data_IF_403153603451
#
_entry.id   IF_403153603451
#
_cell.length_a   1.000
_cell.length_b   1.000
_cell.length_c   1.000
_cell.angle_alpha   90.00
_cell.angle_beta   90.00
_cell.angle_gamma   90.00
#
_symmetry.space_group_name_H-M   'P 1'
#
loop_
_entity.id
_entity.type
_entity.pdbx_description
1 polymer ?
#
# COMPACT_ATOMS: atom_id res chain seq x y z
N UNK A 1 -13.56 27.43 -0.74
CA UNK A 1 -14.96 26.51 0.49
C UNK A 1 -15.99 27.35 0.13
N UNK A 2 -17.27 26.58 0.39
CA UNK A 2 -18.78 27.49 0.17
C UNK A 2 -18.68 28.62 1.10
N UNK A 3 -19.40 29.43 0.72
CA UNK A 3 -19.71 30.86 1.46
C UNK A 3 -21.25 30.81 1.67
N UNK A 4 -21.68 31.76 2.32
CA UNK A 4 -22.99 32.06 2.87
C UNK A 4 -24.01 32.23 1.55
N UNK A 5 -23.19 32.26 0.60
CA UNK A 5 -23.97 33.01 -1.14
C UNK A 5 -24.65 31.84 -1.78
N UNK A 6 -23.51 30.60 -1.51
CA UNK A 6 -24.34 29.42 -1.98
C UNK A 6 -24.43 28.83 -1.48
N UNK A 7 -24.62 28.93 0.34
CA UNK A 7 -25.93 28.27 0.77
C UNK A 7 -27.19 28.63 0.56
N UNK A 8 -27.55 30.18 0.62
CA UNK A 8 -28.49 30.99 0.07
C UNK A 8 -28.83 30.44 -0.85
N UNK A 9 -28.31 30.68 -2.24
CA UNK A 9 -28.86 30.03 -3.60
C UNK A 9 -29.14 28.46 -3.61
N UNK A 10 -28.67 27.99 -2.46
CA UNK A 10 -29.17 26.65 -2.76
C UNK A 10 -30.67 26.29 -2.02
N UNK A 11 -30.42 27.12 -0.90
CA UNK A 11 -31.71 27.04 0.08
C UNK A 11 -33.00 27.64 -0.83
N UNK A 12 -32.92 28.39 -2.14
CA UNK A 12 -33.62 28.89 -2.65
C UNK A 12 -34.40 28.03 -3.63
N UNK A 13 -33.62 27.07 -4.01
CA UNK A 13 -34.64 25.72 -4.64
C UNK A 13 -35.61 25.45 -4.10
N UNK A 14 -35.98 25.48 -2.03
CA UNK A 14 -37.38 25.47 -1.95
C UNK A 14 -37.90 26.22 -1.63
N UNK A 15 -38.80 26.69 -2.41
CA UNK A 15 -39.62 28.07 -2.53
C UNK A 15 -40.92 28.07 -1.61
N UNK A 16 -40.93 27.12 -0.95
CA UNK A 16 -42.06 26.90 0.28
C UNK A 16 -41.28 27.14 1.83
N UNK A 17 -40.31 27.26 1.75
CA UNK A 17 -38.91 27.47 3.33
C UNK A 17 -38.47 27.95 2.67
N UNK A 18 -37.92 28.66 1.76
CA UNK A 18 -37.10 29.55 1.76
C UNK A 18 -37.43 30.97 2.41
N UNK A 19 -37.05 31.61 2.86
CA UNK A 19 -37.05 32.99 3.32
C UNK A 19 -35.50 33.58 3.23
N UNK A 20 -35.50 35.10 2.80
CA UNK A 20 -34.34 35.70 2.42
C UNK A 20 -33.66 36.26 3.69
N UNK A 21 -32.47 36.19 3.55
CA UNK A 21 -31.99 36.36 4.54
C UNK A 21 -31.35 35.61 5.63
N UNK A 22 -32.43 34.61 5.72
CA UNK A 22 -32.29 33.49 7.06
C UNK A 22 -30.64 32.68 6.89
N UNK A 23 -30.82 32.28 5.60
CA UNK A 23 -29.25 31.92 5.71
C UNK A 23 -28.05 32.31 6.10
N UNK A 24 -27.80 33.76 6.10
CA UNK A 24 -26.76 35.14 6.58
C UNK A 24 -26.96 35.05 8.04
N UNK A 25 -28.41 35.38 8.38
CA UNK A 25 -28.15 35.24 10.15
C UNK A 25 -27.89 33.58 10.68
N UNK A 26 -28.10 33.37 10.03
CA UNK A 26 -27.96 31.69 10.69
C UNK A 26 -26.34 31.54 10.27
N UNK A 27 -25.56 31.52 9.60
CA UNK A 27 -24.22 31.64 9.14
C UNK A 27 -23.72 32.71 10.03
N UNK A 28 -24.09 33.46 10.45
CA UNK A 28 -23.78 34.37 11.65
C UNK A 28 -23.32 34.14 12.78
N UNK A 29 -24.03 32.87 13.40
CA UNK A 29 -24.25 32.01 14.19
C UNK A 29 -23.03 31.36 14.55
N UNK A 30 -22.26 30.65 13.33
CA UNK A 30 -21.12 29.83 13.18
C UNK A 30 -20.36 30.09 14.03
N UNK A 31 -19.95 31.12 14.16
CA UNK A 31 -18.97 31.72 14.37
C UNK A 31 -18.50 31.61 15.93
N UNK A 32 -17.60 31.07 16.62
CA UNK A 32 -16.92 30.61 18.14
C UNK A 32 -18.02 29.54 18.77
N UNK A 33 -18.13 28.58 18.45
CA UNK A 33 -18.62 27.43 18.78
C UNK A 33 -17.56 26.29 19.79
N UNK A 34 -17.67 26.15 20.36
CA UNK A 34 -16.80 25.01 21.09
C UNK A 34 -16.76 23.55 20.76
N UNK A 35 -18.02 23.52 19.75
CA UNK A 35 -18.18 22.17 19.31
C UNK A 35 -18.61 22.17 17.65
N UNK A 36 -17.62 22.54 17.24
CA UNK A 36 -17.90 22.40 15.31
C UNK A 36 -18.71 21.89 15.45
N UNK A 37 -19.77 22.32 13.99
CA UNK A 37 -20.36 21.15 13.05
C UNK A 37 -19.58 20.88 12.43
N UNK A 38 -18.74 19.00 12.11
CA UNK A 38 -18.11 18.54 11.48
C UNK A 38 -18.74 17.64 10.34
N UNK A 39 -18.08 17.14 9.40
CA UNK A 39 -18.55 16.42 8.55
C UNK A 39 -19.30 15.25 8.99
N UNK A 40 -18.34 14.77 10.15
CA UNK A 40 -18.77 13.30 10.74
C UNK A 40 -20.36 13.70 11.63
N UNK A 41 -20.19 15.09 12.02
CA UNK A 41 -21.58 15.40 12.92
C UNK A 41 -22.74 15.42 11.37
N UNK A 42 -22.90 15.95 10.11
CA UNK A 42 -23.75 15.62 9.23
C UNK A 42 -24.06 14.29 8.71
N UNK A 43 -23.22 13.61 8.89
CA UNK A 43 -23.23 11.55 8.42
C UNK A 43 -23.94 11.07 9.63
N UNK A 44 -24.12 11.32 10.63
CA UNK A 44 -24.24 11.01 11.90
C UNK A 44 -25.98 11.59 12.49
N UNK A 45 -26.13 12.74 11.24
CA UNK A 45 -28.11 13.28 11.24
C UNK A 45 -28.19 12.61 10.24
N UNK A 46 -27.27 12.37 9.17
CA UNK A 46 -28.16 11.45 8.16
C UNK A 46 -28.36 10.11 8.01
N UNK A 47 -27.75 9.67 9.34
CA UNK A 47 -27.69 8.27 9.68
C UNK A 47 -29.22 8.17 10.64
N UNK A 48 -29.36 9.02 11.18
CA UNK A 48 -30.58 8.78 12.42
C UNK A 48 -31.87 9.53 11.52
N UNK A 49 -31.80 10.01 10.22
CA UNK A 49 -32.88 9.95 9.53
C UNK A 49 -33.28 9.26 8.41
N UNK A 50 -32.62 7.93 8.84
CA UNK A 50 -32.90 7.04 7.66
C UNK A 50 -31.82 7.06 6.16
N UNK A 51 -31.02 7.55 6.00
CA UNK A 51 -30.28 7.62 4.92
C UNK A 51 -28.90 6.26 5.64
N UNK A 52 -29.23 5.44 4.91
CA UNK A 52 -28.09 4.64 4.89
C UNK A 52 -27.06 4.53 3.83
N UNK A 53 -25.79 4.91 4.77
CA UNK A 53 -24.10 4.95 3.77
C UNK A 53 -24.12 3.53 3.23
N UNK A 54 -24.11 3.19 2.39
CA UNK A 54 -23.30 1.98 1.59
C UNK A 54 -22.02 3.12 1.81
N UNK A 55 -20.91 2.31 2.07
CA UNK A 55 -19.70 3.00 1.98
C UNK A 55 -19.50 2.69 0.32
N UNK A 56 -20.13 4.09 -0.52
CA UNK A 56 -19.32 4.51 -1.20
C UNK A 56 -18.31 5.16 -0.40
N UNK A 57 -16.95 4.54 -0.49
CA UNK A 57 -15.93 5.38 -0.29
C UNK A 57 -16.22 6.76 -1.67
N UNK A 58 -15.48 7.98 -0.84
CA UNK A 58 -15.54 9.09 -2.00
C UNK A 58 -14.72 8.74 -3.00
N UNK A 59 -15.09 8.06 -4.00
CA UNK A 59 -14.13 7.83 -5.30
C UNK A 59 -14.54 9.05 -5.65
N UNK A 60 -13.93 9.87 -5.48
CA UNK A 60 -13.77 11.06 -6.26
C UNK A 60 -13.77 10.71 -8.01
N UNK A 61 -14.43 11.35 -8.05
CA UNK A 61 -15.15 10.64 -9.34
C UNK A 61 -13.65 10.87 -11.10
N UNK A 62 -12.28 10.22 -10.40
CA UNK A 62 -11.47 10.22 -11.00
C UNK A 62 -11.93 9.86 -12.71
N UNK A 63 -13.18 9.16 -13.15
CA UNK A 63 -13.44 8.56 -14.29
C UNK A 63 -13.54 9.39 -15.46
N UNK A 64 -14.10 10.87 -14.36
CA UNK A 64 -14.33 12.05 -15.71
C UNK A 64 -12.75 12.40 -16.00
N UNK A 65 -11.78 12.42 -15.70
CA UNK A 65 -10.15 12.73 -16.03
C UNK A 65 -9.53 11.63 -16.36
N UNK A 66 -10.08 10.43 -16.19
CA UNK A 66 -9.25 9.26 -16.49
C UNK A 66 -9.71 8.48 -17.90
N UNK A 67 -9.64 8.87 -19.28
CA UNK A 67 -10.35 8.46 -20.12
C UNK A 67 -11.20 7.32 -20.40
N UNK A 68 -11.85 6.84 -21.47
CA UNK A 68 -12.87 5.94 -21.43
C UNK A 68 -12.49 4.98 -20.63
N UNK A 69 -13.79 3.84 -19.85
CA UNK A 69 -13.32 2.68 -19.00
C UNK A 69 -12.36 1.70 -19.57
N UNK A 70 -12.15 1.95 -20.80
CA UNK A 70 -11.53 0.54 -21.53
C UNK A 70 -9.34 1.03 -22.49
N UNK A 71 -9.41 2.37 -21.70
CA UNK A 71 -7.79 2.65 -22.06
C UNK A 71 -7.07 2.39 -20.89
N UNK A 72 -7.20 1.54 -20.11
CA UNK A 72 -6.20 1.51 -18.75
C UNK A 72 -6.36 -0.38 -19.54
N UNK A 73 -6.89 -0.75 -20.14
CA UNK A 73 -6.80 -2.43 -19.79
C UNK A 73 -6.16 -2.91 -21.17
N UNK A 74 -4.58 -3.63 -20.72
CA UNK A 74 -3.87 -4.34 -21.50
C UNK A 74 -3.63 -5.77 -21.52
N UNK A 75 -4.72 -6.19 -20.28
CA UNK A 75 -4.73 -7.80 -19.48
C UNK A 75 -5.81 -8.25 -20.43
N UNK A 76 -5.50 -9.41 -21.22
CA UNK A 76 -6.34 -10.42 -21.49
C UNK A 76 -6.22 -10.97 -20.97
N UNK A 77 -7.86 -11.36 -20.26
CA UNK A 77 -7.73 -12.67 -19.43
C UNK A 77 -7.79 -14.00 -20.21
N UNK A 78 -8.22 -14.22 -20.99
CA UNK A 78 -8.77 -15.27 -22.11
C UNK A 78 -7.29 -15.34 -22.33
N UNK A 79 -6.00 -14.82 -22.58
CA UNK A 79 -4.95 -15.75 -22.76
C UNK A 79 -3.89 -15.16 -22.17
N UNK A 80 -4.34 -14.95 -20.84
CA UNK A 80 -2.90 -14.90 -19.62
C UNK A 80 -2.36 -16.21 -19.87
N UNK A 81 -1.13 -16.11 -20.01
CA UNK A 81 0.23 -17.29 -19.29
C UNK A 81 0.26 -17.63 -18.47
N UNK A 82 -0.02 -18.35 -17.66
CA UNK A 82 0.08 -18.43 -16.13
C UNK A 82 1.12 -19.77 -16.23
N UNK A 83 2.17 -19.28 -15.48
CA UNK A 83 3.35 -20.59 -15.16
C UNK A 83 3.34 -20.58 -13.75
N UNK A 84 3.83 -21.48 -13.75
CA UNK A 84 3.93 -22.33 -11.73
C UNK A 84 4.81 -21.05 -11.09
N UNK A 85 4.85 -20.75 -10.01
CA UNK A 85 6.14 -20.66 -9.34
C UNK A 85 6.88 -21.44 -8.90
N UNK A 86 8.15 -21.21 -9.11
CA UNK A 86 9.53 -22.53 -9.06
C UNK A 86 10.43 -21.91 -7.79
N UNK A 87 9.99 -22.47 -6.35
CA UNK A 87 10.96 -22.46 -5.26
C UNK A 87 11.91 -23.13 -5.14
N UNK A 88 13.48 -22.95 -5.52
CA UNK A 88 14.04 -24.07 -5.39
C UNK A 88 14.08 -24.69 -3.79
N UNK A 89 14.01 -25.82 -3.76
CA UNK A 89 14.56 -27.03 -2.66
C UNK A 89 15.54 -26.28 -1.84
N UNK A 90 17.24 -25.97 -2.16
CA UNK A 90 18.02 -25.30 -1.75
C UNK A 90 18.04 -23.80 -2.15
N UNK A 91 18.35 -23.29 -1.03
CA UNK A 91 18.45 -21.52 -1.37
C UNK A 91 19.27 -20.91 -0.11
N UNK A 92 19.68 -19.35 -0.51
CA UNK A 92 20.34 -18.37 0.62
C UNK A 92 19.64 -17.93 1.56
N UNK A 93 19.18 -18.18 2.41
CA UNK A 93 18.12 -16.84 3.33
C UNK A 93 18.84 -15.76 3.61
N UNK A 94 20.39 -15.79 3.99
CA UNK A 94 20.85 -14.50 4.27
C UNK A 94 21.06 -14.19 2.11
N UNK A 95 21.96 -14.60 1.69
CA UNK A 95 21.43 -14.02 0.46
C UNK A 95 20.22 -13.34 -0.22
N UNK A 96 19.13 -13.71 0.39
CA UNK A 96 17.88 -13.17 -0.06
C UNK A 96 17.26 -11.96 0.70
N UNK A 97 17.70 -11.84 1.83
CA UNK A 97 18.06 -10.65 2.51
C UNK A 97 18.67 -9.37 2.20
N UNK A 98 19.68 -9.83 1.98
CA UNK A 98 20.80 -8.67 1.39
C UNK A 98 20.71 -8.32 -0.11
N UNK A 99 20.58 -9.21 -0.77
CA UNK A 99 19.57 -8.40 -2.61
C UNK A 99 18.14 -7.76 -2.17
N UNK A 100 17.46 -8.29 -1.33
CA UNK A 100 16.22 -7.22 -0.91
C UNK A 100 16.60 -5.47 -0.10
N UNK A 101 17.41 -6.17 0.15
CA UNK A 101 18.40 -4.99 1.09
C UNK A 101 18.52 -3.80 0.05
N UNK A 102 20.00 -4.37 -0.72
CA UNK A 102 20.86 -3.69 -1.57
C UNK A 102 19.68 -3.50 -2.78
N UNK A 103 18.41 -3.85 -3.30
CA UNK A 103 17.68 -3.59 -4.35
C UNK A 103 17.00 -2.07 -4.07
N UNK A 104 16.64 -2.20 -2.53
CA UNK A 104 15.64 -0.91 -1.88
C UNK A 104 15.68 0.12 -0.99
N UNK A 105 17.19 -0.09 -0.66
CA UNK A 105 17.52 0.78 -0.02
C UNK A 105 19.27 1.40 -0.13
N UNK A 106 19.49 2.28 0.54
CA UNK A 106 20.90 2.70 -0.17
C UNK A 106 21.35 2.47 1.81
N UNK A 107 22.95 2.34 1.73
CA UNK A 107 23.74 2.03 2.72
C UNK A 107 23.12 2.37 3.83
N UNK A 108 22.88 3.76 4.55
CA UNK A 108 22.72 4.50 5.41
C UNK A 108 21.61 5.00 5.71
N UNK A 109 20.19 4.44 5.36
CA UNK A 109 18.95 4.35 5.08
C UNK A 109 18.45 3.75 6.39
N UNK A 110 17.85 3.84 7.27
CA UNK A 110 16.96 2.95 8.32
C UNK A 110 16.01 1.87 7.83
N UNK A 111 16.18 0.85 7.83
CA UNK A 111 15.50 -0.33 7.73
C UNK A 111 14.06 -0.58 8.83
N UNK A 112 13.22 -0.66 8.24
CA UNK A 112 12.16 -1.31 9.39
C UNK A 112 11.67 -2.38 9.23
N UNK A 113 11.77 -3.13 10.21
CA UNK A 113 11.69 -4.86 9.91
C UNK A 113 10.97 -5.41 11.65
N UNK A 114 10.22 -6.82 11.14
CA UNK A 114 9.87 -7.17 12.45
C UNK A 114 10.01 -9.04 12.50
N UNK A 115 10.36 -9.48 13.66
CA UNK A 115 10.58 -10.71 13.40
C UNK A 115 9.78 -11.51 14.42
N UNK A 116 9.40 -10.58 15.61
CA UNK A 116 8.35 -10.74 16.86
C UNK A 116 6.69 -10.41 16.57
N UNK A 117 5.99 -11.33 16.77
CA UNK A 117 4.91 -11.57 16.51
C UNK A 117 3.72 -11.85 17.86
N UNK A 118 2.66 -11.55 18.29
CA UNK A 118 1.84 -11.35 19.32
C UNK A 118 0.41 -12.38 18.48
N UNK A 119 -0.28 -13.45 19.51
CA UNK A 119 -1.01 -13.53 18.77
C UNK A 119 -3.00 -13.32 19.40
N UNK A 120 -3.68 -12.56 18.64
CA UNK A 120 -4.82 -12.44 18.91
C UNK A 120 -5.99 -12.95 17.95
N UNK A 121 -6.86 -13.07 19.22
CA UNK A 121 -8.10 -14.45 17.96
C UNK A 121 -7.61 -15.30 16.96
N UNK A 122 -6.66 -16.23 17.38
CA UNK A 122 -6.35 -16.70 16.76
C UNK A 122 -5.49 -16.40 15.49
N UNK A 123 -5.04 -15.23 15.64
CA UNK A 123 -4.17 -14.63 14.22
C UNK A 123 -3.38 -13.84 14.75
N UNK A 124 -1.89 -14.51 14.14
CA UNK A 124 -0.68 -13.46 14.82
C UNK A 124 -0.47 -12.38 14.18
N UNK A 125 -0.42 -11.30 14.97
CA UNK A 125 0.21 -9.83 14.13
C UNK A 125 1.13 -9.32 14.61
N UNK A 126 2.40 -8.54 13.40
CA UNK A 126 3.55 -7.98 14.22
C UNK A 126 3.19 -7.40 14.80
N UNK A 127 4.98 -7.15 15.64
CA UNK A 127 4.91 -6.13 16.80
C UNK A 127 5.78 -5.13 16.32
N UNK A 128 5.96 -3.78 17.25
CA UNK A 128 6.38 -2.76 16.54
C UNK A 128 7.78 -2.64 15.57
N UNK A 129 8.86 -3.69 15.85
CA UNK A 129 9.89 -4.53 15.06
C UNK A 129 10.97 -3.28 15.57
N UNK A 130 12.14 -3.46 15.19
CA UNK A 130 13.06 -2.39 14.92
C UNK A 130 13.23 -1.96 13.55
N UNK A 131 13.81 -0.56 13.30
CA UNK A 131 13.57 0.39 12.76
C UNK A 131 14.98 1.69 12.76
N UNK A 132 16.01 1.36 13.48
CA UNK A 132 17.17 2.42 13.89
C UNK A 132 18.59 1.89 13.22
N UNK A 133 18.21 0.81 12.49
CA UNK A 133 19.27 0.16 12.01
C UNK A 133 19.69 0.80 10.13
N UNK A 134 20.90 0.42 9.95
CA UNK A 134 20.50 1.20 8.63
C UNK A 134 20.95 -0.80 7.37
N UNK A 135 20.48 -0.34 6.32
CA UNK A 135 20.83 -1.37 5.74
C UNK A 135 22.45 -1.70 5.18
N UNK A 136 23.04 -0.89 5.11
CA UNK A 136 24.86 -1.19 5.92
C UNK A 136 25.09 -1.85 6.24
N UNK A 137 24.26 -1.29 7.55
CA UNK A 137 24.90 -2.06 8.99
C UNK A 137 24.33 -3.87 9.25
N UNK A 138 22.64 -3.56 8.61
CA UNK A 138 22.42 -5.27 8.57
C UNK A 138 23.06 -6.12 7.65
N UNK A 139 23.17 -5.66 6.34
CA UNK A 139 23.84 -6.09 4.95
C UNK A 139 25.14 -6.65 5.76
N UNK A 140 26.19 -5.32 6.11
CA UNK A 140 27.49 -5.67 7.43
C UNK A 140 27.18 -7.33 8.24
N UNK A 141 26.43 -7.25 8.74
CA UNK A 141 26.29 -8.34 10.18
C UNK A 141 25.46 -10.02 8.91
N UNK A 142 25.00 -9.63 8.42
CA UNK A 142 24.68 -10.31 7.63
C UNK A 142 25.82 -11.58 6.69
N UNK A 143 26.68 -10.95 6.16
CA UNK A 143 27.41 -11.24 5.86
C UNK A 143 28.74 -12.12 6.49
N UNK A 144 28.71 -12.20 7.82
CA UNK A 144 29.51 -12.12 9.36
C UNK A 144 28.28 -13.42 9.73
N UNK A 145 27.42 -13.40 9.37
CA UNK A 145 26.22 -14.67 10.48
C UNK A 145 26.58 -15.98 9.88
N UNK A 146 27.42 -16.14 8.96
CA UNK A 146 27.26 -17.55 8.63
C UNK A 146 25.89 -18.52 8.17
N UNK A 147 25.05 -17.73 8.03
CA UNK A 147 23.34 -18.53 8.03
C UNK A 147 22.93 -18.08 9.38
N UNK A 148 23.51 -18.00 10.04
CA UNK A 148 22.17 -17.66 11.34
C UNK A 148 21.68 -16.30 11.26
N UNK A 149 20.66 -15.75 10.55
CA UNK A 149 19.94 -14.64 10.28
C UNK A 149 19.25 -14.33 12.09
N UNK A 150 19.00 -15.48 12.23
CA UNK A 150 18.71 -15.01 14.21
C UNK A 150 19.54 -14.14 14.62
N UNK A 151 20.80 -14.47 15.05
CA UNK A 151 21.82 -13.58 15.87
C UNK A 151 21.88 -12.17 15.38
N UNK A 152 21.84 -11.73 13.56
CA UNK A 152 21.02 -10.30 13.05
C UNK A 152 20.12 -9.47 13.37
N UNK A 153 19.05 -10.33 13.20
CA UNK A 153 18.06 -9.42 13.18
C UNK A 153 16.35 -10.03 14.29
N UNK A 154 17.33 -11.02 15.31
CA UNK A 154 16.43 -11.98 16.62
C UNK A 154 15.81 -12.68 15.79
N UNK A 155 15.21 -13.71 16.64
CA UNK A 155 14.59 -15.19 16.34
C UNK A 155 13.41 -14.40 15.78
N UNK A 156 12.69 -15.49 15.06
CA UNK A 156 11.21 -15.45 14.42
C UNK A 156 10.40 -16.70 14.49
N UNK A 157 9.28 -16.35 14.63
CA UNK A 157 8.22 -17.85 14.78
C UNK A 157 8.25 -18.42 13.26
N UNK A 158 8.53 -19.73 13.06
CA UNK A 158 8.54 -20.36 11.50
C UNK A 158 7.32 -20.52 11.14
N UNK A 159 6.21 -20.55 11.82
CA UNK A 159 4.97 -21.03 11.35
C UNK A 159 4.34 -19.28 10.77
N UNK A 160 4.75 -18.21 11.53
CA UNK A 160 4.22 -16.93 11.15
C UNK A 160 5.25 -16.05 10.51
N UNK A 161 6.50 -16.17 10.46
CA UNK A 161 7.47 -15.90 9.57
C UNK A 161 8.19 -14.38 9.75
N UNK A 162 8.34 -13.48 9.11
CA UNK A 162 8.79 -12.18 9.46
C UNK A 162 8.53 -10.86 8.80
N UNK A 163 8.87 -9.65 8.99
CA UNK A 163 7.90 -8.89 8.08
C UNK A 163 8.82 -7.93 7.76
N UNK A 164 9.10 -7.03 6.64
CA UNK A 164 10.00 -6.15 6.16
C UNK A 164 9.18 -5.12 5.35
N UNK A 165 9.84 -3.48 5.95
CA UNK A 165 9.06 -2.43 5.37
C UNK A 165 10.05 -2.06 3.89
N UNK A 166 9.35 -1.18 3.10
CA UNK A 166 10.26 -1.55 1.57
C UNK A 166 10.18 -0.21 1.22
N UNK A 167 9.92 1.12 2.17
CA UNK A 167 10.78 2.65 1.91
C UNK A 167 11.50 2.66 3.15
N UNK A 168 12.08 3.88 2.80
CA UNK A 168 13.34 3.67 4.37
C UNK A 168 12.43 4.55 5.71
N UNK A 169 13.18 4.23 6.90
CA UNK A 169 12.51 5.30 7.41
C UNK A 169 13.77 6.43 8.55
N UNK A 170 12.98 7.23 9.23
CA UNK A 170 13.82 8.37 10.06
C UNK A 170 14.69 7.70 11.21
N UNK A 171 14.37 6.40 11.53
CA UNK A 171 14.64 5.20 12.66
C UNK A 171 14.18 6.37 13.80
N UNK A 172 12.85 6.92 14.23
CA UNK A 172 12.50 7.52 15.46
C UNK A 172 11.19 6.49 15.47
N UNK A 173 10.71 5.88 14.44
CA UNK A 173 9.36 5.06 14.18
C UNK A 173 9.26 4.52 13.24
N UNK A 174 7.83 4.27 13.51
CA UNK A 174 7.21 3.44 12.04
C UNK A 174 6.07 3.63 11.27
N UNK A 175 5.68 4.90 11.50
CA UNK A 175 4.62 5.29 10.99
C UNK A 175 4.68 6.38 9.58
N UNK A 176 3.80 6.64 8.79
CA UNK A 176 3.90 7.48 7.79
C UNK A 176 4.83 8.75 7.76
N UNK A 177 4.55 8.86 9.02
CA UNK A 177 5.47 10.49 9.40
C UNK A 177 6.95 10.04 9.27
N UNK A 178 7.47 8.85 9.95
CA UNK A 178 8.63 8.24 9.90
C UNK A 178 9.12 7.93 8.57
N UNK A 179 8.58 7.89 7.01
CA UNK A 179 9.46 7.59 5.99
C UNK A 179 9.71 8.65 5.59
N UNK A 180 11.16 8.47 5.10
CA UNK A 180 11.78 9.55 4.73
C UNK A 180 11.58 10.10 2.98
N UNK A 181 11.46 8.52 2.46
CA UNK A 181 11.32 8.54 0.78
C UNK A 181 10.15 7.78 0.31
N UNK A 182 9.49 8.05 -0.44
CA UNK A 182 8.16 7.76 -1.35
C UNK A 182 8.14 6.70 -2.16
N UNK A 183 9.05 5.79 -2.80
CA UNK A 183 9.91 5.21 -3.59
C UNK A 183 9.16 4.22 -3.69
N UNK A 184 8.15 3.33 -3.23
CA UNK A 184 8.02 2.30 -3.50
C UNK A 184 6.03 1.90 -2.81
N UNK A 185 5.33 1.15 -3.37
CA UNK A 185 4.12 0.31 -3.06
C UNK A 185 3.81 -0.88 -3.12
N UNK A 186 2.95 -1.78 -2.23
CA UNK A 186 3.23 -2.51 -1.95
C UNK A 186 1.75 -3.02 -2.73
N UNK A 187 1.80 -3.82 -3.91
CA UNK A 187 0.76 -4.53 -4.95
C UNK A 187 0.66 -6.00 -4.38
N UNK A 188 -0.30 -6.63 -3.95
CA UNK A 188 -0.53 -7.78 -2.96
C UNK A 188 -1.98 -7.93 -2.98
N UNK A 189 -2.48 -9.66 -3.70
CA UNK A 189 -3.89 -9.92 -3.57
C UNK A 189 -4.07 -10.97 -2.37
N UNK A 190 -4.43 -11.42 -1.71
CA UNK A 190 -4.87 -12.27 -0.67
C UNK A 190 -5.90 -13.29 -1.18
N UNK A 191 -6.56 -12.72 -2.25
CA UNK A 191 -8.11 -13.74 -3.01
C UNK A 191 -7.77 -14.21 -4.29
N UNK A 192 -6.47 -14.25 -4.99
CA UNK A 192 -6.34 -14.93 -5.97
C UNK A 192 -5.04 -15.61 -6.28
N UNK A 193 -5.40 -17.14 -7.17
CA UNK A 193 -4.33 -17.93 -7.41
C UNK A 193 -2.63 -16.99 -7.65
N UNK A 194 -1.96 -17.21 -7.31
CA UNK A 194 -0.93 -17.05 -7.21
C UNK A 194 0.34 -16.83 -8.33
N UNK A 195 -0.63 -18.34 -9.31
CA UNK A 195 -0.06 -18.09 -11.27
C UNK A 195 -0.51 -16.89 -11.50
N UNK A 196 -1.94 -16.81 -11.22
CA UNK A 196 -2.73 -15.48 -12.43
C UNK A 196 -1.83 -14.09 -11.55
N UNK A 197 -1.53 -13.91 -10.56
CA UNK A 197 -1.03 -12.55 -9.89
C UNK A 197 0.15 -12.31 -10.73
N UNK A 198 0.86 -13.05 -10.33
CA UNK A 198 2.24 -13.12 -11.35
C UNK A 198 2.11 -12.75 -12.78
N UNK A 199 1.21 -13.71 -13.30
CA UNK A 199 0.93 -13.23 -15.22
C UNK A 199 0.34 -11.92 -14.81
N UNK A 200 -0.84 -11.31 -14.41
CA UNK A 200 -1.02 -9.69 -14.44
C UNK A 200 -0.04 -9.23 -14.48
N UNK A 201 0.70 -9.60 -13.33
CA UNK A 201 1.87 -8.17 -12.86
C UNK A 201 2.77 -8.52 -14.38
N UNK A 202 3.27 -9.64 -15.08
CA UNK A 202 4.13 -9.31 -15.64
C UNK A 202 3.01 -9.02 -16.95
N UNK A 203 2.14 -9.10 -17.23
CA UNK A 203 1.32 -8.54 -18.43
C UNK A 203 1.63 -6.92 -18.42
N UNK A 204 0.85 -6.66 -17.02
CA UNK A 204 1.13 -4.91 -16.84
C UNK A 204 2.34 -4.43 -16.79
N UNK A 205 3.55 -5.15 -17.07
CA UNK A 205 4.70 -4.64 -17.15
C UNK A 205 5.05 -3.72 -15.70
N UNK A 206 4.70 -3.94 -14.63
CA UNK A 206 4.24 -3.45 -13.41
C UNK A 206 6.07 -2.77 -13.01
N UNK A 207 6.74 -1.84 -12.79
CA UNK A 207 7.92 -1.17 -12.62
C UNK A 207 8.22 -1.84 -11.42
N UNK A 208 8.65 -3.21 -11.12
CA UNK A 208 8.70 -4.21 -9.45
C UNK A 208 9.80 -4.00 -9.42
N UNK A 209 10.41 -3.30 -8.18
CA UNK A 209 11.74 -3.62 -7.44
C UNK A 209 11.89 -5.01 -7.06
N UNK A 210 11.59 -5.33 -6.63
CA UNK A 210 11.21 -6.42 -5.86
C UNK A 210 10.14 -7.55 -5.82
N UNK A 211 9.83 -8.95 -5.93
CA UNK A 211 9.00 -9.87 -6.25
C UNK A 211 8.99 -10.81 -5.21
N UNK A 212 8.13 -10.45 -4.05
CA UNK A 212 8.41 -11.51 -3.26
C UNK A 212 7.45 -12.62 -3.10
N UNK A 213 7.52 -14.00 -3.04
CA UNK A 213 6.79 -14.88 -2.76
C UNK A 213 6.41 -15.06 -0.93
N UNK A 214 5.24 -14.76 -0.55
CA UNK A 214 4.98 -14.76 1.35
C UNK A 214 4.86 -15.75 1.51
N UNK A 215 5.18 -16.99 1.59
CA UNK A 215 5.37 -18.36 1.92
C UNK A 215 3.79 -18.78 2.06
N UNK A 216 2.68 -18.18 1.29
CA UNK A 216 1.27 -18.83 1.14
C UNK A 216 0.43 -18.60 0.68
N UNK A 217 -0.27 -17.84 0.12
CA UNK A 217 -1.22 -17.31 -1.27
C UNK A 217 -1.09 -16.68 -1.74
N UNK A 218 0.03 -15.05 -1.47
CA UNK A 218 -0.03 -13.86 -2.09
C UNK A 218 1.88 -13.57 -2.50
N UNK A 219 1.82 -12.92 -3.27
CA UNK A 219 2.73 -12.23 -4.15
C UNK A 219 2.93 -10.90 -3.29
N UNK A 220 4.06 -10.52 -3.01
CA UNK A 220 3.93 -8.77 -2.66
C UNK A 220 5.00 -8.18 -3.89
N UNK A 221 4.48 -7.66 -4.71
CA UNK A 221 5.04 -7.12 -5.68
C UNK A 221 5.45 -5.61 -5.11
N UNK A 222 6.53 -5.02 -5.05
CA UNK A 222 7.40 -3.87 -4.27
C UNK A 222 7.67 -2.91 -5.77
N UNK A 223 6.94 -2.23 -6.19
CA UNK A 223 6.48 -1.44 -7.08
C UNK A 223 7.11 -0.17 -6.86
N UNK A 224 7.75 0.59 -7.55
CA UNK A 224 8.71 1.80 -7.76
C UNK A 224 7.19 2.56 -8.20
N UNK A 225 7.44 3.71 -7.42
CA UNK A 225 6.89 4.93 -7.37
C UNK A 225 7.11 6.17 -7.69
N UNK A 226 8.26 6.59 -6.88
CA UNK A 226 9.74 7.82 -7.15
C UNK A 226 8.63 8.71 -6.84
N UNK A 227 7.82 8.79 -5.36
CA UNK A 227 7.07 10.37 -5.18
C UNK A 227 7.65 11.16 -4.41
N UNK A 228 7.77 12.44 -4.65
CA UNK A 228 9.00 13.85 -4.33
C UNK A 228 7.69 13.92 -2.95
N UNK A 229 6.76 13.76 -2.71
CA UNK A 229 6.09 14.07 -1.48
C UNK A 229 5.03 12.71 -1.25
N UNK A 230 3.93 13.09 -0.11
CA UNK A 230 3.23 12.20 0.45
C UNK A 230 2.03 12.24 -0.14
N UNK A 231 1.52 13.60 -0.46
CA UNK A 231 0.13 13.77 -1.61
C UNK A 231 0.47 13.00 -3.11
N UNK A 232 1.62 13.49 -3.12
CA UNK A 232 1.96 12.55 -4.49
C UNK A 232 2.06 11.07 -4.58
N UNK A 233 2.49 10.89 -3.29
CA UNK A 233 2.59 8.95 -2.93
C UNK A 233 0.65 8.71 -3.37
N UNK A 234 0.08 9.26 -2.27
CA UNK A 234 -1.36 8.65 -2.37
C UNK A 234 -2.24 8.37 -3.79
N UNK A 235 -1.84 10.12 -4.70
CA UNK A 235 -2.15 10.05 -6.05
C UNK A 235 -1.67 8.77 -6.86
N UNK A 236 -0.24 8.53 -7.00
CA UNK A 236 0.53 7.54 -7.84
C UNK A 236 0.09 6.08 -6.89
N UNK A 237 -0.23 6.01 -5.83
CA UNK A 237 -0.69 4.49 -5.11
C UNK A 237 -2.18 4.52 -5.67
N UNK A 238 -3.16 5.63 -5.68
CA UNK A 238 -4.38 5.05 -6.17
C UNK A 238 -4.61 4.86 -7.91
N UNK A 239 -3.38 5.83 -8.50
CA UNK A 239 -3.68 5.47 -9.91
C UNK A 239 -3.62 3.59 -10.44
N UNK A 240 -1.71 3.06 -9.38
CA UNK A 240 -1.54 2.27 -10.20
C UNK A 240 -2.73 1.13 -9.21
N UNK A 241 -3.39 1.29 -8.32
CA UNK A 241 -4.40 0.44 -7.82
C UNK A 241 -5.68 0.24 -8.65
N UNK A 242 -5.78 1.62 -8.99
CA UNK A 242 -7.24 1.20 -10.02
C UNK A 242 -6.87 0.95 -11.59
N UNK A 243 -5.83 1.15 -12.41
CA UNK A 243 -4.84 0.04 -13.16
C UNK A 243 -5.09 -1.22 -12.85
N UNK A 244 -4.32 -1.70 -11.86
CA UNK A 244 -4.78 -3.25 -11.28
C UNK A 244 -5.75 -3.81 -11.35
N UNK A 245 -6.68 -2.94 -10.94
CA UNK A 245 -8.10 -3.50 -10.53
C UNK A 245 -8.98 -4.09 -12.01
N UNK A 246 -8.78 -2.72 -12.79
CA UNK A 246 -9.09 -2.74 -14.28
C UNK A 246 -8.73 -3.88 -14.82
N UNK A 247 -7.30 -4.40 -14.60
CA UNK A 247 -6.80 -5.47 -15.50
C UNK A 247 -7.07 -6.58 -14.63
N UNK A 248 -7.92 -6.69 -13.61
CA UNK A 248 -8.14 -7.92 -12.89
C UNK A 248 -7.68 -8.60 -12.17
N UNK A 249 -6.21 -7.99 -11.00
CA UNK A 249 -5.54 -7.75 -10.08
C UNK A 249 -6.10 -7.36 -9.19
N UNK A 250 -7.10 -8.38 -8.28
CA UNK A 250 -7.73 -7.71 -6.67
C UNK A 250 -6.91 -7.26 -5.74
N UNK A 251 -6.45 -6.23 -5.30
CA UNK A 251 -5.78 -5.87 -4.60
C UNK A 251 -6.52 -5.51 -2.93
N UNK A 252 -5.64 -5.78 -2.24
CA UNK A 252 -6.10 -4.91 -0.71
C UNK A 252 -5.78 -3.70 -0.41
N UNK A 253 -7.02 -3.15 -0.35
CA UNK A 253 -6.90 -1.16 -0.39
C UNK A 253 -5.85 -0.71 0.81
N UNK A 254 -5.74 -2.01 1.90
CA UNK A 254 -5.41 -1.52 3.12
C UNK A 254 -3.91 -1.66 3.02
N UNK A 255 -3.63 -1.73 2.02
CA UNK A 255 -1.57 -1.33 2.14
C UNK A 255 -1.25 -0.35 1.03
N UNK A 256 -2.20 0.40 0.91
CA UNK A 256 -1.70 2.18 0.75
C UNK A 256 -1.16 3.30 1.31
N UNK A 257 -0.29 2.43 2.80
CA UNK A 257 0.54 3.68 2.86
C UNK A 257 2.14 2.98 3.02
N UNK A 258 2.90 4.48 2.79
CA UNK A 258 4.32 4.04 2.89
C UNK A 258 4.81 3.26 3.95
N UNK A 259 5.08 3.29 4.72
CA UNK A 259 4.90 2.57 6.34
C UNK A 259 4.43 0.89 6.68
N UNK A 260 3.91 0.59 5.27
CA UNK A 260 3.51 -0.95 5.51
C UNK A 260 4.71 -1.96 5.12
N UNK A 261 3.62 -2.83 6.18
CA UNK A 261 5.21 -4.19 6.43
C UNK A 261 5.11 -5.32 4.81
N UNK A 262 5.75 -5.44 4.34
CA UNK A 262 5.43 -6.82 3.29
C UNK A 262 6.56 -8.10 4.09
N UNK A 263 6.57 -8.82 3.51
CA UNK A 263 6.62 -10.44 3.71
C UNK A 263 8.52 -10.06 4.10
N UNK A 264 9.27 -10.53 4.86
CA UNK A 264 10.68 -10.55 4.52
C UNK A 264 11.45 -12.13 3.67
N UNK A 265 12.14 -11.63 3.03
CA UNK A 265 12.63 -13.14 2.07
C UNK A 265 13.56 -13.94 2.92
N UNK A 266 14.10 -15.00 2.73
CA UNK A 266 14.79 -15.60 3.49
C UNK A 266 14.32 -15.80 4.91
N UNK A 267 13.19 -16.01 5.21
CA UNK A 267 12.88 -16.71 6.05
C UNK A 267 11.36 -17.75 6.38
N UNK A 268 11.51 -18.96 7.18
CA UNK A 268 10.46 -19.42 6.65
C UNK A 268 8.76 -19.24 7.46
N UNK A 269 7.63 -20.15 6.59
CA UNK A 269 6.27 -19.41 7.22
C UNK A 269 5.29 -20.53 6.92
N UNK A 270 4.97 -21.36 8.04
CA UNK A 270 4.02 -22.77 8.47
C UNK A 270 4.79 -23.93 6.86
N UNK A 271 6.26 -24.24 7.31
CA UNK A 271 6.71 -24.80 6.41
C UNK A 271 7.38 -24.49 4.65
N UNK A 272 7.01 -23.13 4.77
CA UNK A 272 7.42 -22.91 2.99
C UNK A 272 8.04 -21.65 2.94
N UNK A 273 9.22 -21.39 2.27
CA UNK A 273 10.17 -20.25 2.34
C UNK A 273 8.80 -18.53 2.03
N UNK A 274 9.12 -17.63 2.74
CA UNK A 274 9.31 -16.51 2.03
C UNK A 274 10.40 -15.85 1.26
N UNK A 275 10.35 -16.49 0.03
CA UNK A 275 10.91 -16.09 -1.01
C UNK A 275 11.24 -15.08 -1.86
N UNK A 276 12.39 -14.27 -2.11
CA UNK A 276 12.70 -13.62 -3.16
C UNK A 276 12.52 -14.14 -5.07
N UNK A 277 11.54 -14.01 -5.27
CA UNK A 277 11.54 -14.62 -6.51
C UNK A 277 12.21 -13.68 -7.67
N UNK A 278 12.41 -12.41 -7.68
CA UNK A 278 12.76 -11.52 -8.82
C UNK A 278 13.05 -10.17 -8.54
N UNK A 279 14.07 -9.92 -9.10
CA UNK A 279 14.28 -7.60 -8.80
C UNK A 279 14.24 -7.26 -10.24
N UNK A 280 13.92 -6.04 -9.88
CA UNK A 280 14.09 -5.28 -11.28
C UNK A 280 13.06 -5.80 -12.12
N UNK A 281 11.95 -6.36 -12.41
CA UNK A 281 11.12 -6.82 -13.50
C UNK A 281 10.21 -5.76 -14.01
N UNK A 282 9.56 -5.81 -15.18
CA UNK A 282 8.70 -4.82 -15.90
C UNK A 282 9.92 -3.80 -16.33
N UNK A 283 8.63 -2.45 -16.55
CA UNK A 283 9.22 -1.08 -16.86
C UNK A 283 10.51 -1.12 -15.49
N UNK A 284 11.28 0.01 -16.44
CA UNK A 284 12.28 0.41 -15.48
C UNK A 284 11.81 1.73 -13.73
N UNK A 285 11.11 2.24 -14.18
CA UNK A 285 10.55 3.42 -13.22
C UNK A 285 9.22 3.73 -13.74
N UNK A 286 8.93 4.05 -12.82
CA UNK A 286 7.14 4.51 -12.92
C UNK A 286 6.61 5.44 -13.95
N UNK A 287 7.61 6.53 -14.38
CA UNK A 287 7.25 6.98 -15.74
C UNK A 287 7.21 6.42 -16.91
N UNK A 288 8.15 5.75 -17.12
CA UNK A 288 8.11 4.29 -18.64
C UNK A 288 7.06 3.87 -18.29
N UNK A 289 6.20 2.77 -17.05
CA UNK A 289 5.28 2.66 -16.83
C UNK A 289 4.10 3.36 -17.09
N UNK A 290 3.81 4.46 -17.09
CA UNK A 290 2.91 4.98 -17.01
C UNK A 290 2.55 5.87 -18.09
N UNK A 291 3.58 5.90 -19.55
CA UNK A 291 3.82 6.20 -20.47
C UNK A 291 3.06 5.15 -21.68
N UNK A 292 3.50 3.76 -20.75
CA UNK A 292 3.06 2.52 -21.70
C UNK A 292 1.77 2.01 -21.47
N UNK A 293 1.25 2.63 -20.44
CA UNK A 293 -0.52 1.77 -19.97
C UNK A 293 -0.87 2.95 -20.63
N UNK A 294 -0.92 4.68 -20.49
CA UNK A 294 -1.58 5.15 -21.45
C UNK A 294 -1.63 5.29 -23.26
#
# INVERSE_FOLDING_TARGET
>A
GYTVSDWDMWSMKDVNRYHSGECAKKWATFQGSSAPVTGGTIIQMAKENGYHYENVSAELDWDSEIGSKDELVVVDRNWLERSEIHIPEQWNPTEQIITYLETLFEPDENVGYVTESWEHDGKFLPSKGCYDRTAGQLIKELYQCKGDIGSVLGDYNSEVGAWIRFNPLDGKGVKNENVTEFRYALVESDTMDISAQKAIITELELPVAALVYSGKKSLHAIVKIDASTYEEYKKRVDYLYNVCNKNGLKLDIQNRNPSRLSRMPGVMRNGKKQYLLDTNIGKENWNEWREWIE
#
